data_IF_802626634961
#
_entry.id   IF_802626634961
#
_cell.length_a   1.000
_cell.length_b   1.000
_cell.length_c   1.000
_cell.angle_alpha   90.00
_cell.angle_beta   90.00
_cell.angle_gamma   90.00
#
_symmetry.space_group_name_H-M   'P 1'
#
loop_
_entity.id
_entity.type
_entity.pdbx_description
1 polymer ?
#
# COMPACT_ATOMS: atom_id res chain seq x y z
N UNK A 1 -8.50 6.47 26.79
CA UNK A 1 -7.73 7.19 25.50
C UNK A 1 -7.26 5.71 24.49
N UNK A 2 -8.19 5.12 23.49
CA UNK A 2 -8.13 4.17 23.39
C UNK A 2 -6.05 3.73 22.77
N UNK A 3 -5.37 3.12 23.43
CA UNK A 3 -4.67 2.30 23.00
C UNK A 3 -4.86 1.22 22.04
N UNK A 4 -5.28 0.70 21.07
CA UNK A 4 -6.17 0.45 19.76
C UNK A 4 -6.23 0.39 18.93
N UNK A 5 -5.03 0.70 18.19
CA UNK A 5 -4.58 1.53 16.79
C UNK A 5 -4.18 0.39 15.87
N UNK A 6 -4.27 0.20 14.74
CA UNK A 6 -3.54 -1.33 13.64
C UNK A 6 -1.98 -1.21 14.34
N UNK A 7 -1.58 0.03 13.93
CA UNK A 7 -0.47 0.55 14.06
C UNK A 7 0.43 0.07 15.50
N UNK A 8 0.39 0.40 16.95
CA UNK A 8 0.38 -0.05 17.78
C UNK A 8 0.57 -1.45 17.76
N UNK A 9 -0.18 -2.16 17.28
CA UNK A 9 -0.83 -3.77 17.03
C UNK A 9 0.62 -4.08 16.55
N UNK A 10 1.00 -4.00 15.01
CA UNK A 10 1.91 -4.06 14.21
C UNK A 10 3.19 -3.98 15.30
N UNK A 11 3.35 -2.75 15.69
CA UNK A 11 4.69 -2.62 16.52
C UNK A 11 4.69 -3.87 17.71
N UNK A 12 3.91 -3.82 18.23
CA UNK A 12 3.53 -4.79 19.75
C UNK A 12 3.82 -6.03 18.50
N UNK A 13 4.01 -6.39 17.95
CA UNK A 13 4.00 -7.92 16.85
C UNK A 13 5.46 -7.90 16.64
N UNK A 14 6.02 -6.83 16.02
CA UNK A 14 7.43 -6.67 15.77
C UNK A 14 8.45 -6.46 16.94
N UNK A 15 8.18 -6.06 17.79
CA UNK A 15 9.00 -5.96 19.19
C UNK A 15 8.75 -7.56 20.00
N UNK A 16 7.72 -8.27 20.21
CA UNK A 16 7.71 -9.39 20.33
C UNK A 16 8.24 -10.42 19.70
N UNK A 17 8.36 -10.44 18.76
CA UNK A 17 9.14 -11.46 17.55
C UNK A 17 10.83 -10.66 17.30
N UNK A 18 11.19 -9.65 17.75
CA UNK A 18 12.83 -9.84 18.32
C UNK A 18 13.16 -10.48 19.35
N UNK A 19 12.09 -10.17 20.32
CA UNK A 19 12.27 -11.44 21.84
C UNK A 19 12.39 -12.79 21.28
N UNK A 20 12.06 -13.06 20.60
CA UNK A 20 12.22 -14.55 19.98
C UNK A 20 13.55 -15.29 19.49
N UNK A 21 14.76 -14.52 18.79
CA UNK A 21 15.74 -14.07 18.41
C UNK A 21 16.63 -14.85 19.71
N UNK A 22 16.30 -14.27 21.25
CA UNK A 22 17.11 -14.12 21.98
C UNK A 22 16.74 -15.31 22.91
N UNK A 23 17.37 -16.60 22.53
CA UNK A 23 16.58 -17.98 23.44
C UNK A 23 16.55 -17.88 24.53
N UNK A 24 15.52 -17.95 24.92
CA UNK A 24 15.39 -18.52 26.52
C UNK A 24 13.99 -18.94 26.46
N UNK A 25 14.11 -20.40 26.91
CA UNK A 25 13.17 -21.17 27.18
C UNK A 25 11.76 -21.28 27.60
N UNK A 26 10.89 -20.40 26.83
CA UNK A 26 9.72 -20.56 26.65
C UNK A 26 9.22 -20.95 25.46
N UNK A 27 8.89 -22.29 25.53
CA UNK A 27 7.76 -23.48 24.57
C UNK A 27 6.73 -22.70 24.33
N UNK A 28 6.31 -21.67 25.14
CA UNK A 28 5.00 -20.25 24.80
C UNK A 28 5.86 -19.47 24.24
N UNK A 29 5.66 -19.49 22.51
CA UNK A 29 4.50 -20.15 22.02
C UNK A 29 4.77 -20.61 20.60
N UNK A 30 5.30 -21.89 20.04
CA UNK A 30 5.95 -22.03 19.03
C UNK A 30 4.66 -21.99 18.06
N UNK A 31 3.86 -21.92 18.40
CA UNK A 31 2.51 -21.89 17.19
C UNK A 31 2.46 -19.91 17.22
N UNK A 32 2.42 -19.34 18.37
CA UNK A 32 2.50 -17.77 17.62
C UNK A 32 3.44 -17.34 17.24
N UNK A 33 4.88 -17.69 17.06
CA UNK A 33 5.90 -17.60 16.59
C UNK A 33 5.78 -17.78 15.19
N UNK A 34 5.42 -18.88 14.92
CA UNK A 34 5.01 -19.80 13.49
C UNK A 34 3.62 -18.79 12.71
N UNK A 35 3.00 -18.15 13.62
CA UNK A 35 2.06 -17.59 13.20
C UNK A 35 2.21 -15.78 13.08
N UNK A 36 3.21 -15.58 13.45
CA UNK A 36 3.47 -14.14 13.19
C UNK A 36 5.00 -14.31 12.22
N UNK A 37 5.48 -15.65 12.07
CA UNK A 37 6.72 -15.58 10.76
C UNK A 37 5.89 -15.97 9.55
N UNK A 38 4.82 -16.66 9.30
CA UNK A 38 3.99 -16.86 8.55
C UNK A 38 3.21 -15.31 8.28
N UNK A 39 2.85 -14.38 9.08
CA UNK A 39 2.31 -13.29 8.88
C UNK A 39 3.71 -12.11 7.95
N UNK A 40 4.54 -12.22 8.60
CA UNK A 40 5.75 -11.62 8.17
C UNK A 40 6.15 -11.83 6.51
N UNK A 41 6.05 -13.38 6.27
CA UNK A 41 6.30 -13.89 4.92
C UNK A 41 5.46 -13.32 3.99
N UNK A 42 4.03 -13.25 4.69
CA UNK A 42 2.93 -12.79 3.99
C UNK A 42 2.72 -11.69 3.31
N UNK A 43 3.28 -10.49 4.48
CA UNK A 43 3.19 -9.49 3.85
C UNK A 43 4.66 -9.23 3.13
N UNK A 44 5.62 -9.66 3.38
CA UNK A 44 7.03 -9.34 2.41
C UNK A 44 6.59 -10.13 0.97
N UNK A 45 6.39 -11.29 1.02
CA UNK A 45 5.32 -11.95 -0.67
C UNK A 45 4.61 -10.88 -1.51
N UNK A 46 3.40 -10.08 -0.74
CA UNK A 46 2.24 -9.43 -0.82
C UNK A 46 3.31 -7.69 -1.30
N UNK A 47 4.36 -7.58 -0.99
CA UNK A 47 5.24 -6.31 -1.32
C UNK A 47 5.73 -6.62 -2.66
N UNK A 48 6.36 -7.65 -3.05
CA UNK A 48 7.49 -8.39 -3.79
C UNK A 48 6.08 -8.46 -4.93
N UNK A 49 5.23 -9.33 -4.56
CA UNK A 49 4.31 -9.21 -5.76
C UNK A 49 3.60 -7.78 -6.96
N UNK A 50 3.36 -7.16 -5.26
CA UNK A 50 2.84 -5.37 -5.99
C UNK A 50 3.82 -5.05 -6.49
N UNK A 51 5.42 -4.95 -5.80
CA UNK A 51 6.42 -4.45 -6.92
C UNK A 51 6.91 -4.95 -8.03
N UNK A 52 6.43 -6.38 -8.34
CA UNK A 52 6.55 -6.80 -9.82
C UNK A 52 5.29 -6.23 -10.74
N UNK A 53 4.49 -6.20 -10.09
CA UNK A 53 3.54 -6.00 -11.27
C UNK A 53 3.64 -4.67 -11.79
N UNK A 54 3.04 -4.69 -13.17
CA UNK A 54 3.26 -3.37 -13.60
C UNK A 54 2.63 -2.17 -13.04
N UNK A 55 3.73 -0.72 -13.25
CA UNK A 55 3.08 -0.03 -12.57
C UNK A 55 2.76 1.49 -13.82
N UNK A 56 1.92 2.15 -13.60
CA UNK A 56 1.78 3.17 -14.36
C UNK A 56 1.71 3.96 -13.71
N UNK A 57 2.27 5.63 -13.98
CA UNK A 57 2.33 7.29 -12.97
C UNK A 57 0.80 7.62 -13.80
N UNK A 58 -0.24 7.88 -13.32
CA UNK A 58 -1.01 9.07 -13.80
C UNK A 58 -0.67 10.47 -12.83
N UNK A 59 -0.68 11.27 -14.09
CA UNK A 59 -0.52 12.73 -13.79
C UNK A 59 -1.45 13.57 -14.20
N UNK A 60 -2.02 14.30 -13.17
CA UNK A 60 -3.20 15.26 -13.15
C UNK A 60 -2.59 16.58 -12.74
N UNK A 61 -2.30 17.57 -14.08
CA UNK A 61 -1.42 18.73 -14.15
C UNK A 61 -0.28 18.11 -13.03
N UNK A 62 -0.06 19.21 -11.76
CA UNK A 62 0.97 19.05 -11.05
C UNK A 62 1.22 17.41 -10.00
N UNK A 63 0.34 17.18 -9.98
CA UNK A 63 0.02 15.88 -9.00
C UNK A 63 0.28 14.75 -9.63
N UNK A 64 0.94 13.73 -9.25
CA UNK A 64 1.09 11.91 -10.21
C UNK A 64 0.70 10.90 -8.93
N UNK A 65 0.45 10.16 -9.51
CA UNK A 65 -0.15 8.97 -8.54
C UNK A 65 0.33 8.13 -9.42
N UNK A 66 0.77 7.00 -8.41
CA UNK A 66 0.99 5.55 -8.70
C UNK A 66 0.01 4.52 -9.16
N UNK A 67 -0.07 4.08 -9.42
CA UNK A 67 -1.01 2.93 -9.98
C UNK A 67 -0.06 1.47 -10.62
N UNK A 68 -0.71 0.10 -9.68
CA UNK A 68 -0.05 -1.08 -9.73
C UNK A 68 -0.82 -2.21 -10.39
N UNK A 69 -0.48 -2.62 -11.24
CA UNK A 69 -1.73 -3.95 -11.38
C UNK A 69 -2.79 -3.33 -12.18
N UNK A 70 -2.42 -2.63 -12.93
CA UNK A 70 -3.25 -2.64 -14.33
C UNK A 70 -2.30 -3.13 -15.80
N UNK A 71 -2.81 -3.49 -16.73
CA UNK A 71 -2.02 -3.68 -17.97
C UNK A 71 -1.87 -2.60 -19.28
N UNK A 72 -2.45 -1.63 -18.88
CA UNK A 72 -3.05 -0.75 -19.90
C UNK A 72 -3.02 0.95 -19.00
N UNK A 73 -2.82 2.14 -19.79
CA UNK A 73 -2.56 3.22 -19.35
C UNK A 73 -4.57 3.12 -19.07
N UNK A 74 -5.27 3.15 -19.94
CA UNK A 74 -6.85 3.62 -19.70
C UNK A 74 -7.59 2.50 -18.46
N UNK A 75 -6.52 1.51 -18.23
CA UNK A 75 -7.07 1.02 -16.84
C UNK A 75 -6.51 1.93 -15.63
N UNK A 76 -5.16 2.15 -15.95
CA UNK A 76 -4.69 3.15 -15.09
C UNK A 76 -6.15 4.01 -14.52
N UNK A 77 -6.36 4.84 -15.28
CA UNK A 77 -7.10 5.98 -15.16
C UNK A 77 -8.40 5.59 -14.58
N UNK A 78 -8.98 4.94 -15.16
CA UNK A 78 -10.16 4.08 -15.05
C UNK A 78 -10.29 3.40 -13.41
N UNK A 79 -8.78 2.97 -13.14
CA UNK A 79 -9.07 2.70 -11.58
C UNK A 79 -8.81 3.89 -10.47
N UNK A 80 -7.67 4.61 -10.92
CA UNK A 80 -7.74 5.83 -10.25
C UNK A 80 -8.88 6.61 -10.37
N UNK A 81 -9.87 6.66 -10.96
CA UNK A 81 -11.35 7.14 -11.06
C UNK A 81 -12.57 7.01 -9.83
N UNK A 82 -12.36 6.08 -10.45
CA UNK A 82 -13.03 4.85 -8.84
C UNK A 82 -12.85 5.05 -7.30
N UNK A 83 -11.37 6.28 -7.24
CA UNK A 83 -10.87 6.78 -5.90
C UNK A 83 -11.56 7.50 -5.84
N UNK A 84 -12.15 7.80 -4.76
CA UNK A 84 -13.01 9.09 -4.02
C UNK A 84 -12.20 10.39 -3.99
N UNK A 85 -10.95 10.41 -3.45
CA UNK A 85 -10.01 11.06 -3.10
C UNK A 85 -9.49 11.97 -4.91
N UNK A 86 -9.34 11.18 -5.66
CA UNK A 86 -9.34 11.83 -6.73
C UNK A 86 -10.48 12.38 -7.73
N UNK A 87 -11.59 11.44 -7.63
CA UNK A 87 -12.66 12.30 -7.83
C UNK A 87 -13.01 13.77 -7.26
N UNK A 88 -13.11 13.73 -6.17
CA UNK A 88 -12.61 14.78 -5.26
C UNK A 88 -11.94 16.22 -5.64
N UNK A 89 -10.44 15.53 -5.94
CA UNK A 89 -9.48 16.26 -6.33
C UNK A 89 -10.10 17.29 -7.90
N UNK A 90 -10.45 16.31 -8.76
CA UNK A 90 -10.65 16.97 -10.13
C UNK A 90 -12.05 17.84 -10.27
N UNK A 91 -13.13 17.15 -8.98
CA UNK A 91 -14.08 18.56 -9.39
C UNK A 91 -13.73 19.57 -8.65
N UNK A 92 -12.79 19.99 -7.42
CA UNK A 92 -12.39 20.97 -6.83
C UNK A 92 -11.52 21.90 -8.11
N UNK A 93 -10.79 20.85 -9.02
CA UNK A 93 -10.11 21.55 -9.91
C UNK A 93 -10.87 22.52 -11.26
N UNK A 94 -11.88 21.64 -11.36
CA UNK A 94 -13.31 22.18 -12.42
C UNK A 94 -13.99 23.33 -11.62
N UNK A 95 -14.16 23.18 -10.19
CA UNK A 95 -14.76 24.20 -9.73
C UNK A 95 -14.06 25.78 -9.94
N UNK A 96 -12.90 25.61 -10.00
CA UNK A 96 -11.56 26.38 -10.10
C UNK A 96 -11.34 26.92 -11.40
N UNK A 97 -11.88 26.65 -11.90
CA UNK A 97 -12.16 26.73 -13.72
C UNK A 97 -10.64 26.36 -13.99
N UNK A 98 -10.30 25.38 -12.97
CA UNK A 98 -8.29 24.92 -13.84
C UNK A 98 -8.93 23.73 -15.12
N UNK A 99 -8.01 23.81 -15.93
CA UNK A 99 -7.67 22.54 -17.14
C UNK A 99 -7.14 21.45 -16.35
N UNK A 100 -8.16 20.28 -16.85
CA UNK A 100 -7.86 19.17 -15.89
C UNK A 100 -6.68 18.38 -17.27
N UNK A 101 -5.68 17.97 -17.04
CA UNK A 101 -4.95 16.95 -18.03
C UNK A 101 -4.57 16.21 -17.00
N UNK A 102 -5.12 14.87 -18.11
CA UNK A 102 -5.02 13.56 -17.47
C UNK A 102 -3.88 12.89 -18.48
N UNK A 103 -2.61 12.46 -17.99
CA UNK A 103 -1.72 11.87 -18.31
C UNK A 103 -1.24 10.36 -18.17
N UNK A 104 -1.17 9.36 -18.63
CA UNK A 104 -0.97 7.69 -17.90
C UNK A 104 0.25 7.74 -18.88
N UNK A 105 1.50 6.98 -18.21
CA UNK A 105 2.89 6.64 -18.83
C UNK A 105 3.72 5.71 -18.22
N UNK A 106 3.64 4.72 -18.09
CA UNK A 106 3.73 3.32 -18.07
C UNK A 106 5.73 3.76 -17.26
N UNK A 107 5.51 3.28 -16.12
CA UNK A 107 6.61 3.49 -15.49
C UNK A 107 7.27 2.05 -15.57
N UNK A 108 8.58 2.36 -16.33
CA UNK A 108 9.77 1.11 -16.18
C UNK A 108 10.50 0.96 -14.91
N UNK A 109 9.96 0.05 -14.08
CA UNK A 109 10.66 -0.24 -12.72
C UNK A 109 12.04 -1.12 -13.04
#
# INVERSE_FOLDING_TARGET
>A
MSDNTLKKKNQNLMEKAKYAEEGSDLKKDAKSVRRINRHMEREKNRKEQKAAQPAYEVSVNENSFKVTGVNSEQEAIDKLSKWSAFHNMVNKMKENDEEVNIEAKKIQG
#
